data_IF_898838472813
#
_entry.id   IF_898838472813
#
_cell.length_a   1.000
_cell.length_b   1.000
_cell.length_c   1.000
_cell.angle_alpha   90.00
_cell.angle_beta   90.00
_cell.angle_gamma   90.00
#
_symmetry.space_group_name_H-M   'P 1'
#
loop_
_entity.id
_entity.type
_entity.pdbx_description
1 polymer ?
#
# COMPACT_ATOMS: atom_id res chain seq x y z
N UNK A 1 10.58 23.63 17.31
CA UNK A 1 11.93 22.96 16.71
C UNK A 1 12.40 21.81 17.40
N UNK A 2 12.36 21.16 16.05
CA UNK A 2 12.63 19.52 16.34
C UNK A 2 14.19 19.53 15.86
N UNK A 3 15.04 19.66 16.71
CA UNK A 3 16.80 19.69 16.22
C UNK A 3 16.49 18.15 16.07
N UNK A 4 16.17 17.30 15.35
CA UNK A 4 16.53 16.17 15.09
C UNK A 4 17.09 15.98 13.53
N UNK A 5 18.54 15.84 13.99
CA UNK A 5 19.28 15.39 12.57
C UNK A 5 19.56 14.10 12.02
N UNK A 6 19.25 14.10 10.56
CA UNK A 6 18.66 12.99 10.19
C UNK A 6 20.34 12.18 9.90
N UNK A 7 20.42 10.85 10.22
CA UNK A 7 21.41 10.34 10.24
C UNK A 7 21.46 9.12 8.56
N UNK A 8 22.88 9.00 8.50
CA UNK A 8 22.81 7.60 7.72
C UNK A 8 21.87 6.30 7.94
N UNK A 9 21.87 6.26 9.54
CA UNK A 9 21.23 4.98 9.44
C UNK A 9 19.81 4.85 9.43
N UNK A 10 18.71 6.34 9.36
CA UNK A 10 17.88 6.63 9.36
C UNK A 10 17.25 6.14 7.99
N UNK A 11 18.17 7.13 7.31
CA UNK A 11 17.62 6.94 5.66
C UNK A 11 18.09 5.11 5.05
N UNK A 12 19.49 4.81 5.60
CA UNK A 12 18.93 3.42 5.26
C UNK A 12 17.79 2.35 6.02
N UNK A 13 17.65 2.91 6.95
CA UNK A 13 16.20 2.12 7.78
C UNK A 13 14.86 2.81 6.32
N UNK A 14 14.49 4.24 5.76
CA UNK A 14 13.43 4.52 5.18
C UNK A 14 13.88 3.84 3.30
N UNK A 15 15.13 3.46 3.12
CA UNK A 15 15.27 2.63 2.32
C UNK A 15 15.14 1.23 2.15
N UNK A 16 15.37 0.30 3.57
CA UNK A 16 14.89 -0.86 3.34
C UNK A 16 13.21 -0.81 4.03
N UNK A 17 12.89 -0.45 4.64
CA UNK A 17 11.30 -0.16 4.52
C UNK A 17 10.39 0.02 3.07
N UNK A 18 11.14 1.23 2.31
CA UNK A 18 10.54 1.10 0.56
C UNK A 18 11.25 0.07 -0.12
N UNK A 19 12.17 -0.76 -0.01
CA UNK A 19 12.23 -1.83 -0.11
C UNK A 19 11.22 -2.86 -0.06
N UNK A 20 11.35 -3.00 0.93
CA UNK A 20 9.85 -4.31 1.89
C UNK A 20 8.55 -4.06 1.09
N UNK A 21 8.06 -2.94 0.99
CA UNK A 21 7.00 -2.29 0.57
C UNK A 21 6.90 -2.88 -1.24
N UNK A 22 8.17 -2.67 -2.10
CA UNK A 22 8.37 -3.26 -3.13
C UNK A 22 8.31 -4.70 -3.31
N UNK A 23 8.72 -5.35 -2.21
CA UNK A 23 8.94 -6.75 -2.47
C UNK A 23 7.88 -7.36 -1.91
N UNK A 24 6.96 -6.84 -1.07
CA UNK A 24 5.19 -7.49 -0.75
C UNK A 24 4.56 -7.20 -2.24
N UNK A 25 4.22 -6.18 -2.52
CA UNK A 25 3.90 -5.55 -3.90
C UNK A 25 4.16 -6.79 -5.58
N UNK A 26 5.53 -7.29 -5.02
CA UNK A 26 5.72 -8.52 -6.08
C UNK A 26 5.59 -9.85 -5.48
N UNK A 27 5.01 -9.99 -4.51
CA UNK A 27 5.46 -11.39 -3.76
C UNK A 27 3.27 -11.47 -4.24
N UNK A 28 2.78 -10.41 -3.90
CA UNK A 28 1.32 -9.79 -4.49
C UNK A 28 0.81 -10.37 -5.88
N UNK A 29 1.48 -10.60 -6.61
CA UNK A 29 1.57 -11.00 -8.00
C UNK A 29 1.23 -12.44 -8.22
N UNK A 30 1.95 -13.28 -6.93
CA UNK A 30 1.79 -14.65 -6.83
C UNK A 30 0.16 -14.91 -6.47
N UNK A 31 -0.34 -14.32 -5.67
CA UNK A 31 -1.18 -14.66 -4.61
C UNK A 31 -2.49 -13.88 -5.33
N UNK A 32 -2.88 -12.88 -6.34
CA UNK A 32 -3.61 -12.17 -6.55
C UNK A 32 -5.06 -12.89 -7.04
N UNK A 33 -4.39 -14.06 -8.28
CA UNK A 33 -5.35 -14.58 -8.85
C UNK A 33 -6.56 -15.86 -7.75
N UNK A 34 -5.68 -16.12 -6.79
CA UNK A 34 -6.39 -17.03 -5.74
C UNK A 34 -7.44 -16.50 -5.05
N UNK A 35 -7.81 -15.55 -5.03
CA UNK A 35 -8.57 -14.37 -4.39
C UNK A 35 -9.26 -13.50 -4.90
N UNK A 36 -10.60 -13.16 -4.44
CA UNK A 36 -11.89 -11.89 -5.29
C UNK A 36 -11.36 -10.46 -5.05
N UNK A 37 -9.81 -10.42 -5.86
CA UNK A 37 -9.46 -9.09 -5.72
C UNK A 37 -10.41 -8.04 -6.25
N UNK A 38 -11.25 -7.99 -6.70
CA UNK A 38 -12.14 -7.01 -7.10
C UNK A 38 -13.49 -6.64 -6.06
N UNK A 39 -13.63 -7.79 -5.04
CA UNK A 39 -14.97 -7.44 -4.19
C UNK A 39 -14.71 -7.35 -3.18
N UNK A 40 -15.11 -6.23 -2.99
CA UNK A 40 -15.22 -5.40 -1.11
C UNK A 40 -15.76 -6.15 -0.42
N UNK A 41 -15.40 -6.04 0.68
CA UNK A 41 -16.21 -6.74 2.39
C UNK A 41 -16.57 -5.79 2.73
N UNK A 42 -18.04 -6.35 3.71
CA UNK A 42 -18.81 -5.44 3.68
C UNK A 42 -18.52 -3.89 4.53
N UNK A 43 -17.91 -3.77 5.12
CA UNK A 43 -17.29 -2.85 6.11
C UNK A 43 -15.41 -2.46 4.87
N UNK A 44 -15.48 -2.45 4.20
CA UNK A 44 -13.67 -1.89 3.51
C UNK A 44 -13.86 -1.86 2.17
N UNK A 45 -12.60 -1.59 1.32
CA UNK A 45 -12.36 -1.46 -0.15
C UNK A 45 -12.14 -2.76 -0.74
N UNK A 46 -12.68 -3.42 -1.75
CA UNK A 46 -11.63 -4.51 -2.37
C UNK A 46 -9.71 -4.24 -2.21
N UNK A 47 -9.14 -5.41 -2.85
CA UNK A 47 -7.53 -5.78 -2.53
C UNK A 47 -7.51 -4.60 -3.87
N UNK A 48 -8.39 -4.64 -5.25
CA UNK A 48 -7.66 -4.05 -6.15
C UNK A 48 -7.84 -2.21 -5.97
N UNK A 49 -8.97 -1.88 -5.20
CA UNK A 49 -9.04 -0.54 -5.02
C UNK A 49 -8.03 0.03 -3.58
N UNK A 50 -7.79 -0.79 -2.92
CA UNK A 50 -6.61 -0.44 -2.03
C UNK A 50 -5.03 -0.34 -2.50
N UNK A 51 -5.03 -1.04 -3.77
CA UNK A 51 -3.86 -1.28 -4.66
C UNK A 51 -3.81 0.42 -5.61
N UNK A 52 -5.22 0.50 -6.52
CA UNK A 52 -5.59 1.63 -7.23
C UNK A 52 -5.17 3.07 -6.29
N UNK A 53 -5.83 2.53 -4.71
CA UNK A 53 -4.72 4.03 -3.20
C UNK A 53 -3.57 4.15 -3.56
N UNK A 54 -2.84 3.02 -3.35
CA UNK A 54 -1.61 3.03 -3.42
C UNK A 54 -1.30 4.26 -4.83
N UNK A 55 -1.44 3.53 -5.47
CA UNK A 55 -0.77 3.43 -7.01
C UNK A 55 -0.87 5.78 -7.09
N UNK A 56 -2.37 6.34 -6.99
CA UNK A 56 -3.25 7.38 -6.71
C UNK A 56 -2.45 8.57 -5.58
N UNK A 57 -1.68 7.64 -4.57
CA UNK A 57 -1.63 8.44 -3.36
C UNK A 57 0.20 8.91 -3.97
N UNK A 58 0.72 7.60 -4.46
CA UNK A 58 2.20 8.01 -4.84
C UNK A 58 2.36 8.99 -6.01
N UNK A 59 1.36 8.57 -7.38
CA UNK A 59 1.84 9.59 -8.14
C UNK A 59 0.70 11.30 -7.93
N UNK A 60 -0.50 11.43 -7.51
CA UNK A 60 -0.69 12.56 -7.37
C UNK A 60 -0.16 13.51 -5.43
N UNK A 61 0.26 13.10 -4.98
CA UNK A 61 0.54 13.92 -3.63
C UNK A 61 1.79 13.09 -3.18
N UNK A 62 2.47 12.09 -2.69
CA UNK A 62 3.77 12.32 -2.35
C UNK A 62 4.85 12.47 -2.96
N UNK A 63 5.07 11.51 -4.29
CA UNK A 63 5.69 12.03 -5.58
C UNK A 63 6.01 13.42 -5.67
N UNK A 64 4.85 14.36 -6.15
CA UNK A 64 5.17 15.32 -6.34
C UNK A 64 5.77 16.13 -5.10
N UNK A 65 5.40 16.07 -3.89
CA UNK A 65 5.65 17.15 -2.68
C UNK A 65 6.83 16.58 -2.62
N UNK A 66 7.34 15.26 -3.11
CA UNK A 66 8.89 14.76 -2.15
C UNK A 66 10.13 15.50 -3.60
N UNK A 67 8.87 15.74 -4.64
CA UNK A 67 10.20 16.63 -5.81
C UNK A 67 10.05 17.69 -5.41
N UNK A 68 8.97 18.54 -5.30
CA UNK A 68 9.01 20.01 -5.06
C UNK A 68 9.86 20.73 -3.82
N UNK A 69 9.80 19.73 -2.94
CA UNK A 69 10.98 19.64 -1.50
C UNK A 69 11.73 19.80 -1.97
N UNK A 70 12.29 18.82 -2.76
CA UNK A 70 14.05 18.99 -3.02
C UNK A 70 14.37 20.01 -4.42
N UNK A 71 13.51 19.93 -4.99
CA UNK A 71 13.73 20.68 -6.13
C UNK A 71 13.82 22.53 -6.23
N UNK A 72 12.73 22.84 -5.10
CA UNK A 72 12.30 24.69 -5.07
C UNK A 72 13.22 24.76 -3.75
N UNK A 73 14.08 25.98 -3.94
CA UNK A 73 14.36 27.04 -2.67
C UNK A 73 13.61 27.14 -1.79
N UNK A 74 12.24 27.28 -2.09
CA UNK A 74 11.35 27.68 -1.32
C UNK A 74 10.44 26.94 -0.23
N UNK A 75 10.49 26.81 0.72
CA UNK A 75 9.44 25.93 1.86
C UNK A 75 8.30 25.08 1.16
N UNK A 76 8.14 23.68 1.16
CA UNK A 76 7.01 23.38 0.51
C UNK A 76 5.45 23.63 1.44
N UNK A 77 4.58 23.67 0.85
CA UNK A 77 3.10 23.99 1.69
C UNK A 77 2.52 22.69 1.31
N UNK A 78 1.92 21.82 2.24
CA UNK A 78 0.82 20.73 1.60
C UNK A 78 -0.61 21.52 1.54
N UNK A 79 -1.10 22.72 1.73
CA UNK A 79 -1.53 23.08 1.39
C UNK A 79 -1.93 23.24 0.12
N UNK A 80 -1.39 23.43 -0.82
CA UNK A 80 -1.06 23.51 -2.12
C UNK A 80 -1.60 22.19 -2.76
N UNK A 81 -1.28 21.83 -2.20
CA UNK A 81 -1.76 20.06 -2.68
C UNK A 81 -2.79 19.41 -2.45
N UNK A 82 -3.94 18.87 -3.20
CA UNK A 82 -5.47 18.19 -3.04
C UNK A 82 -4.73 16.84 -2.20
N UNK A 83 -5.04 16.91 -1.13
CA UNK A 83 -4.91 15.78 -0.38
C UNK A 83 -5.61 14.15 -1.19
N UNK A 84 -4.57 13.00 -1.32
CA UNK A 84 -5.10 12.22 -2.73
C UNK A 84 -6.36 11.38 -2.14
N UNK A 85 -7.06 11.57 -0.92
CA UNK A 85 -8.22 10.85 -0.44
C UNK A 85 -9.17 11.64 -0.98
N UNK A 86 -9.00 12.86 -1.38
CA UNK A 86 -10.06 13.80 -1.34
C UNK A 86 -10.27 13.90 -3.04
N UNK A 87 -9.40 13.48 -4.15
CA UNK A 87 -9.41 13.42 -5.18
C UNK A 87 -9.21 12.14 -5.87
N UNK A 88 -9.64 11.15 -4.86
CA UNK A 88 -9.37 9.45 -5.18
C UNK A 88 -10.85 9.43 -5.67
N UNK A 89 -10.95 8.98 -7.27
CA UNK A 89 -11.60 8.37 -7.80
C UNK A 89 -11.79 6.71 -8.29
N UNK A 90 -12.65 6.13 -8.49
CA UNK A 90 -12.46 4.88 -7.99
C UNK A 90 -12.95 4.22 -9.94
N UNK A 91 -11.80 3.92 -10.67
CA UNK A 91 -11.58 3.85 -12.05
C UNK A 91 -12.11 2.25 -12.30
N UNK A 92 -13.69 2.11 -12.42
CA UNK A 92 -13.10 0.60 -12.72
C UNK A 92 -12.88 -0.24 -13.95
N UNK A 93 -12.50 0.48 -14.88
CA UNK A 93 -11.31 0.01 -16.38
C UNK A 93 -9.86 -0.32 -15.80
N UNK A 94 -9.73 0.78 -14.33
CA UNK A 94 -8.20 -0.21 -13.88
C UNK A 94 -8.54 -1.45 -12.63
N UNK A 95 -9.17 -1.01 -12.36
CA UNK A 95 -10.12 -2.27 -10.90
C UNK A 95 -9.78 -3.43 -11.74
N UNK A 96 -10.21 -3.93 -13.16
CA UNK A 96 -10.37 -5.21 -14.10
C UNK A 96 -8.85 -5.74 -14.32
N UNK A 97 -7.91 -4.75 -14.50
CA UNK A 97 -6.15 -4.99 -14.39
C UNK A 97 -5.24 -5.14 -13.14
N UNK A 98 -5.73 -6.04 -11.93
CA UNK A 98 -4.80 -5.57 -10.98
C UNK A 98 -3.25 -5.80 -11.31
N UNK A 99 -3.12 -7.07 -12.15
CA UNK A 99 -1.19 -6.85 -12.30
C UNK A 99 -0.90 -6.03 -13.26
N UNK A 100 -1.72 -5.32 -13.59
CA UNK A 100 -1.03 -3.93 -14.23
C UNK A 100 -0.67 -2.90 -13.45
N UNK A 101 -1.88 -2.77 -12.42
CA UNK A 101 -1.68 -1.58 -10.80
C UNK A 101 -0.27 -2.93 -9.86
N UNK A 102 -0.29 -3.70 -9.84
CA UNK A 102 0.70 -4.48 -8.78
C UNK A 102 2.43 -4.09 -9.55
N UNK A 103 2.17 -4.24 -11.14
CA UNK A 103 3.63 -3.82 -11.90
C UNK A 103 4.07 -2.33 -11.96
N UNK A 104 2.88 -1.73 -12.05
CA UNK A 104 3.20 0.01 -11.34
C UNK A 104 3.77 0.37 -10.24
N UNK A 105 3.65 -0.25 -9.01
CA UNK A 105 3.98 -0.37 -7.75
C UNK A 105 5.25 -0.78 -7.91
N UNK A 106 5.18 -2.27 -8.21
CA UNK A 106 6.37 -2.83 -7.98
C UNK A 106 7.64 -1.82 -8.95
N UNK A 107 7.08 -1.45 -10.20
CA UNK A 107 7.86 -0.81 -10.67
C UNK A 107 8.54 0.58 -10.30
N UNK A 108 7.71 1.27 -9.23
CA UNK A 108 8.08 2.56 -8.68
C UNK A 108 9.81 2.07 -7.74
N UNK A 109 10.33 1.26 -8.75
CA UNK A 109 11.98 1.44 -8.24
C UNK A 109 12.60 2.70 -8.43
N UNK A 110 11.98 3.64 -9.11
CA UNK A 110 12.06 4.90 -8.76
C UNK A 110 12.05 6.04 -7.27
N UNK A 111 10.99 5.48 -6.57
CA UNK A 111 10.71 5.80 -5.42
C UNK A 111 12.13 5.53 -5.01
N UNK A 112 12.66 3.92 -4.71
CA UNK A 112 13.68 3.66 -3.98
C UNK A 112 14.69 4.28 -4.21
N UNK A 113 15.07 4.09 -5.72
CA UNK A 113 16.03 5.09 -6.06
C UNK A 113 16.20 5.99 -6.30
N UNK A 114 14.73 6.94 -5.92
CA UNK A 114 14.72 8.50 -5.86
C UNK A 114 15.62 8.99 -3.99
N UNK A 115 14.73 8.18 -3.30
CA UNK A 115 15.36 7.90 -1.59
C UNK A 115 17.00 8.05 -1.82
N UNK A 116 17.31 6.90 -2.22
CA UNK A 116 19.03 6.93 -2.26
C UNK A 116 19.66 7.97 -3.22
N UNK A 117 19.20 8.42 -3.78
CA UNK A 117 19.90 9.73 -4.51
C UNK A 117 19.95 10.91 -3.91
N UNK A 118 18.82 11.33 -3.04
CA UNK A 118 18.33 12.23 -2.14
C UNK A 118 19.92 12.75 -1.65
N UNK A 119 20.35 13.84 -1.87
CA UNK A 119 21.25 13.92 0.06
C UNK A 119 20.99 14.49 0.99
N UNK A 120 21.68 13.60 1.79
CA UNK A 120 21.49 13.66 3.55
C UNK A 120 20.92 14.64 3.96
N UNK A 121 21.04 16.26 4.02
CA UNK A 121 20.62 17.37 4.10
C UNK A 121 19.33 17.68 3.73
N UNK A 122 18.99 17.08 2.27
CA UNK A 122 17.99 17.79 1.43
C UNK A 122 16.44 17.21 2.44
N UNK A 123 17.05 16.07 3.50
CA UNK A 123 15.95 15.16 3.95
C UNK A 123 15.41 15.84 5.08
N UNK A 124 16.01 16.97 5.56
CA UNK A 124 15.87 17.90 6.84
C UNK A 124 15.05 19.03 6.24
N UNK A 125 14.70 19.62 5.41
CA UNK A 125 13.69 20.05 3.97
C UNK A 125 12.78 20.31 4.56
N UNK A 126 12.17 21.55 5.37
CA UNK A 126 11.54 22.03 6.00
C UNK A 126 9.91 21.84 5.25
N UNK A 127 9.19 21.65 5.27
CA UNK A 127 7.72 21.20 4.75
C UNK A 127 6.65 22.10 5.21
N UNK A 128 5.86 22.75 5.47
CA UNK A 128 4.70 22.95 6.36
C UNK A 128 3.25 22.34 6.29
N UNK A 129 3.11 21.97 7.13
CA UNK A 129 1.67 21.40 7.03
C UNK A 129 0.39 21.54 8.19
N UNK A 130 -0.58 22.55 7.83
CA UNK A 130 -1.19 23.79 8.71
C UNK A 130 -0.73 24.27 9.48
N UNK A 131 0.18 24.93 8.78
CA UNK A 131 0.89 26.34 9.63
C UNK A 131 1.91 25.21 10.53
N UNK A 132 2.20 23.66 10.81
CA UNK A 132 3.24 23.11 11.71
C UNK A 132 4.17 22.83 10.88
N UNK A 133 5.34 22.99 11.07
CA UNK A 133 7.17 22.55 10.56
C UNK A 133 6.96 21.05 10.83
N UNK A 134 7.21 20.63 9.26
CA UNK A 134 7.42 18.81 9.58
C UNK A 134 8.54 18.64 8.64
N UNK A 135 9.37 17.94 8.50
CA UNK A 135 10.35 17.47 7.46
C UNK A 135 10.34 16.34 6.48
N UNK A 136 10.88 16.51 5.53
CA UNK A 136 11.03 15.67 4.10
C UNK A 136 10.98 14.16 4.94
N UNK A 137 11.63 14.17 5.38
CA UNK A 137 11.86 13.02 6.08
C UNK A 137 10.54 12.40 6.66
N UNK A 138 10.23 12.60 7.75
CA UNK A 138 8.80 12.95 8.56
C UNK A 138 7.59 12.36 7.38
N UNK A 139 7.84 13.46 6.64
CA UNK A 139 6.43 13.25 5.58
C UNK A 139 7.00 11.89 4.66
N UNK A 140 7.91 11.19 4.26
CA UNK A 140 8.28 9.76 3.35
C UNK A 140 7.89 8.86 4.52
N UNK A 141 8.32 8.85 5.88
CA UNK A 141 7.74 8.41 6.80
C UNK A 141 6.42 7.98 6.88
N UNK A 142 5.17 8.84 7.02
CA UNK A 142 3.88 8.88 6.95
C UNK A 142 3.37 8.01 5.57
N UNK A 143 4.52 8.38 4.72
CA UNK A 143 3.66 8.16 3.40
C UNK A 143 4.17 5.94 3.44
N UNK A 144 5.25 5.58 3.68
CA UNK A 144 5.45 4.37 4.43
C UNK A 144 4.89 3.54 5.04
N UNK A 145 4.56 4.11 6.03
CA UNK A 145 3.29 3.90 6.89
C UNK A 145 1.88 3.46 6.97
N UNK A 146 1.50 4.74 5.78
CA UNK A 146 0.37 4.59 5.04
C UNK A 146 0.57 3.29 3.91
N UNK A 147 1.20 3.34 3.38
CA UNK A 147 1.60 1.80 2.28
C UNK A 147 1.35 0.75 3.18
N UNK A 148 2.43 0.46 3.76
CA UNK A 148 2.32 -0.90 5.01
C UNK A 148 1.23 -1.17 5.40
N UNK A 149 0.29 -0.16 6.17
CA UNK A 149 -1.17 -0.10 6.55
C UNK A 149 -2.27 -0.43 5.46
N UNK A 150 -1.94 -0.68 4.36
CA UNK A 150 -2.97 -1.70 3.04
C UNK A 150 -2.74 -2.61 2.94
N UNK A 151 -1.15 -2.75 2.89
CA UNK A 151 -0.46 -3.93 2.35
C UNK A 151 -1.01 -4.84 3.21
N UNK A 152 -0.63 -4.66 5.33
CA UNK A 152 -1.59 -5.19 5.71
C UNK A 152 -2.93 -5.57 5.46
N UNK A 153 -3.73 -4.78 5.37
CA UNK A 153 -4.59 -4.99 5.22
C UNK A 153 -5.35 -5.99 4.01
N UNK A 154 -4.82 -6.10 2.66
CA UNK A 154 -4.46 -6.82 2.18
C UNK A 154 -4.45 -8.21 2.55
N UNK A 155 -3.15 -8.18 3.20
CA UNK A 155 -2.54 -9.79 3.53
C UNK A 155 -3.44 -10.54 4.66
N UNK A 156 -4.31 -9.58 5.10
CA UNK A 156 -5.31 -9.76 6.25
C UNK A 156 -6.59 -10.49 5.27
N UNK A 157 -7.15 -9.61 4.20
CA UNK A 157 -7.89 -10.32 3.08
C UNK A 157 -8.04 -11.63 2.99
N UNK A 158 -6.21 -11.55 2.42
CA UNK A 158 -6.19 -12.66 1.77
C UNK A 158 -5.85 -14.43 2.58
N UNK A 159 -5.55 -13.69 3.87
CA UNK A 159 -5.23 -14.79 4.83
C UNK A 159 -6.84 -15.42 5.21
N UNK A 160 -7.73 -14.34 5.40
CA UNK A 160 -9.11 -14.59 5.88
C UNK A 160 -9.57 -15.57 4.58
N UNK A 161 -9.50 -15.15 3.68
CA UNK A 161 -10.40 -15.87 2.36
C UNK A 161 -9.95 -17.13 1.87
N UNK A 162 -8.44 -17.67 2.23
CA UNK A 162 -7.95 -18.57 2.51
C UNK A 162 -8.02 -19.28 3.37
N UNK A 163 -8.36 -19.29 4.49
CA UNK A 163 -9.25 -19.88 5.90
C UNK A 163 -10.45 -20.58 5.69
N UNK A 164 -11.19 -19.81 5.12
CA UNK A 164 -12.70 -19.85 4.44
C UNK A 164 -13.05 -20.93 3.44
N UNK A 165 -11.75 -20.86 2.61
CA UNK A 165 -11.77 -21.96 1.26
C UNK A 165 -11.40 -23.24 2.37
N UNK A 166 -10.78 -23.24 2.63
CA UNK A 166 -9.67 -24.52 3.49
C UNK A 166 -11.53 -24.72 4.44
N UNK A 167 -11.90 -24.08 5.21
CA UNK A 167 -12.89 -24.96 5.94
C UNK A 167 -14.24 -24.89 5.56
N UNK A 168 -14.12 -24.82 4.13
CA UNK A 168 -15.65 -25.26 3.30
C UNK A 168 -15.17 -26.65 2.51
N UNK A 169 -14.05 -26.54 2.08
CA UNK A 169 -13.11 -27.91 1.61
C UNK A 169 -13.35 -28.65 2.83
N UNK A 170 -13.09 -28.74 3.95
CA UNK A 170 -12.98 -29.20 5.13
C UNK A 170 -14.37 -30.01 5.75
N UNK A 171 -15.66 -28.94 5.36
CA UNK A 171 -16.93 -29.20 5.51
C UNK A 171 -17.79 -30.08 4.56
N UNK A 172 -16.87 -30.23 3.22
CA UNK A 172 -17.55 -30.86 2.21
C UNK A 172 -16.64 -32.18 2.37
N UNK A 173 -16.10 -32.39 2.77
CA UNK A 173 -15.16 -33.59 2.95
C UNK A 173 -15.51 -34.49 3.82
N UNK A 174 -16.30 -33.69 4.73
CA UNK A 174 -16.50 -34.64 6.28
C UNK A 174 -18.27 -34.97 5.34
N UNK A 175 -19.17 -34.09 4.98
CA UNK A 175 -20.00 -34.67 4.71
C UNK A 175 -19.99 -35.59 3.17
N UNK A 176 -19.45 -35.87 1.77
CA UNK A 176 -19.34 -36.91 1.76
C UNK A 176 -18.84 -37.77 2.43
N UNK A 177 -18.01 -38.35 3.32
CA UNK A 177 -17.81 -39.25 3.89
C UNK A 177 -18.92 -39.73 5.00
N UNK A 178 -19.78 -39.05 5.30
CA UNK A 178 -21.24 -39.79 5.87
C UNK A 178 -21.85 -40.80 4.79
N UNK A 179 -21.60 -41.82 4.79
CA UNK A 179 -22.47 -42.92 4.33
C UNK A 179 -24.08 -42.50 4.56
N UNK A 180 -24.28 -42.47 3.33
CA UNK A 180 -26.26 -42.72 3.20
C UNK A 180 -26.57 -43.68 4.07
N UNK A 181 -27.10 -43.11 5.55
CA UNK A 181 -27.72 -43.98 6.32
C UNK A 181 -29.65 -43.89 5.63
N UNK A 182 -29.67 -44.40 5.00
CA UNK A 182 -30.62 -44.85 4.11
C UNK A 182 -31.29 -45.90 5.26
N UNK A 183 -32.26 -45.63 6.19
CA UNK A 183 -33.13 -46.53 6.93
C UNK A 183 -34.09 -47.92 5.67
N UNK A 184 -33.27 -48.87 6.37
CA UNK A 184 -34.40 -50.06 5.73
C UNK A 184 -35.31 -50.20 6.40
N UNK A 185 -36.36 -49.65 6.06
CA UNK A 185 -37.55 -50.17 6.39
C UNK A 185 -37.72 -51.35 6.46
N UNK A 186 -37.99 -52.30 7.66
CA UNK A 186 -38.25 -54.08 7.93
C UNK A 186 -39.96 -54.29 7.83
#
# INVERSE_FOLDING_TARGET
MTDREISQEDLDRLVDDASYLQDEAEAMQYVIDEVPYSKAPPEGRSIAEMLLLIDHAQLSYYRPIMEEAIDNPRPTHLENFTHFKENFEKDEEKLENVHKILKKIAKHRGLVNAIKNISLIDWETVIYKDNQQIILFDFMQEMIRFERGILRDIADQVRIHNQDKKQQRDIEQRRSKRPDQHPTEN
#
